data_IF_611476550970
#
_entry.id   IF_611476550970
#
_cell.length_a   1.000
_cell.length_b   1.000
_cell.length_c   1.000
_cell.angle_alpha   90.00
_cell.angle_beta   90.00
_cell.angle_gamma   90.00
#
_symmetry.space_group_name_H-M   'P 1'
#
loop_
_entity.id
_entity.type
_entity.pdbx_description
1 polymer ?
#
# COMPACT_ATOMS: atom_id res chain seq x y z
N UNK A 1 41.81 -23.81 -17.96
CA UNK A 1 40.99 -23.01 -17.01
C UNK A 1 40.34 -21.87 -17.28
N UNK A 2 41.09 -21.12 -17.91
CA UNK A 2 39.89 -19.59 -18.58
C UNK A 2 39.12 -19.60 -18.57
N UNK A 3 38.57 -20.65 -19.50
CA UNK A 3 36.87 -20.84 -19.68
C UNK A 3 36.04 -21.13 -18.93
N UNK A 4 36.11 -22.30 -18.25
CA UNK A 4 35.35 -22.74 -17.02
C UNK A 4 35.06 -21.80 -15.86
N UNK A 5 35.93 -21.18 -15.78
CA UNK A 5 35.92 -19.57 -14.36
C UNK A 5 35.09 -18.81 -15.29
N UNK A 6 35.00 -18.45 -16.65
CA UNK A 6 33.99 -17.53 -16.98
C UNK A 6 32.70 -17.64 -17.55
N UNK A 7 32.54 -18.87 -17.62
CA UNK A 7 31.16 -20.06 -17.63
C UNK A 7 30.52 -19.90 -16.34
N UNK A 8 31.60 -20.44 -15.13
CA UNK A 8 30.75 -20.35 -13.65
C UNK A 8 30.34 -18.52 -13.23
N UNK A 9 30.90 -17.69 -14.07
CA UNK A 9 30.62 -16.52 -13.40
C UNK A 9 29.35 -15.91 -14.26
N UNK A 10 29.61 -16.53 -15.47
CA UNK A 10 28.08 -16.14 -15.53
C UNK A 10 27.05 -16.88 -14.95
N UNK A 11 26.72 -17.83 -14.72
CA UNK A 11 26.20 -18.94 -14.12
C UNK A 11 25.87 -17.90 -13.02
N UNK A 12 26.90 -17.62 -12.15
CA UNK A 12 26.22 -16.96 -10.65
C UNK A 12 25.79 -15.82 -11.20
N UNK A 13 26.49 -14.79 -12.21
CA UNK A 13 25.47 -13.84 -12.54
C UNK A 13 23.75 -14.05 -12.68
N UNK A 14 23.30 -14.96 -13.40
CA UNK A 14 22.45 -15.05 -14.06
C UNK A 14 21.53 -15.95 -13.08
N UNK A 15 22.01 -16.28 -11.77
CA UNK A 15 21.71 -17.00 -10.54
C UNK A 15 21.16 -15.87 -9.56
N UNK A 16 21.99 -14.65 -9.75
CA UNK A 16 21.96 -13.57 -8.65
C UNK A 16 20.83 -12.47 -9.41
N UNK A 17 20.82 -12.23 -10.54
CA UNK A 17 19.99 -11.38 -11.29
C UNK A 17 18.42 -12.49 -11.24
N UNK A 18 18.53 -13.36 -11.58
CA UNK A 18 17.05 -14.10 -11.09
C UNK A 18 16.76 -13.77 -9.61
N UNK A 19 17.19 -14.17 -8.23
CA UNK A 19 16.69 -13.88 -7.21
C UNK A 19 16.31 -12.28 -7.28
N UNK A 20 17.36 -11.67 -7.69
CA UNK A 20 17.07 -9.68 -7.96
C UNK A 20 15.50 -9.69 -8.04
N UNK A 21 15.04 -10.73 -9.69
CA UNK A 21 13.97 -10.45 -10.19
C UNK A 21 12.92 -10.87 -9.84
N UNK A 22 12.89 -11.94 -8.67
CA UNK A 22 11.97 -12.65 -8.05
C UNK A 22 11.84 -11.19 -6.89
N UNK A 23 12.55 -10.74 -6.01
CA UNK A 23 12.74 -10.04 -4.89
C UNK A 23 12.18 -8.83 -5.33
N UNK A 24 12.00 -8.09 -6.42
CA UNK A 24 11.31 -7.01 -6.93
C UNK A 24 10.08 -7.77 -7.46
N UNK A 25 9.62 -8.97 -8.16
CA UNK A 25 8.05 -9.13 -8.33
C UNK A 25 7.41 -9.30 -7.23
N UNK A 26 8.16 -9.65 -6.16
CA UNK A 26 7.53 -10.25 -4.45
C UNK A 26 6.75 -9.19 -3.94
N UNK A 27 8.06 -7.84 -3.76
CA UNK A 27 7.67 -6.41 -3.33
C UNK A 27 6.71 -5.75 -4.15
N UNK A 28 6.65 -5.54 -5.28
CA UNK A 28 5.70 -5.21 -5.98
C UNK A 28 4.27 -5.56 -6.12
N UNK A 29 4.61 -6.76 -5.74
CA UNK A 29 2.89 -7.50 -6.04
C UNK A 29 2.37 -7.64 -4.22
N UNK A 30 3.20 -7.09 -2.80
CA UNK A 30 3.03 -7.09 -2.01
C UNK A 30 2.60 -5.19 -2.00
N UNK A 31 2.97 -4.52 -2.82
CA UNK A 31 2.43 -3.14 -2.65
C UNK A 31 0.92 -2.65 -3.54
N UNK A 32 1.06 -3.47 -4.31
CA UNK A 32 -0.14 -3.50 -5.19
C UNK A 32 -1.46 -3.48 -4.38
N UNK A 33 -1.33 -5.40 -3.77
CA UNK A 33 -2.12 -5.46 -2.52
C UNK A 33 -2.82 -4.17 -1.56
N UNK A 34 -1.77 -4.26 -0.88
CA UNK A 34 -1.98 -2.99 -0.13
C UNK A 34 -1.97 -2.17 -0.71
N UNK A 35 -2.22 -0.98 -1.53
CA UNK A 35 -2.60 0.09 -2.54
C UNK A 35 -4.26 -0.39 -2.99
N UNK A 36 -4.44 -1.71 -3.39
CA UNK A 36 -5.32 -2.22 -3.12
C UNK A 36 -6.62 -1.88 -2.35
N UNK A 37 -6.40 -2.81 -1.05
CA UNK A 37 -6.68 -2.64 0.07
C UNK A 37 -7.15 -1.40 0.49
N UNK A 38 -5.87 -0.94 0.94
CA UNK A 38 -6.04 0.96 1.27
C UNK A 38 -7.20 1.62 0.74
N UNK A 39 -7.27 1.70 -0.85
CA UNK A 39 -7.79 2.58 -1.58
C UNK A 39 -9.38 1.90 -1.60
N UNK A 40 -9.49 0.30 -1.28
CA UNK A 40 -10.50 0.00 -0.88
C UNK A 40 -11.80 0.20 0.14
N UNK A 41 -10.79 0.10 1.33
CA UNK A 41 -11.61 0.58 2.46
C UNK A 41 -11.90 2.04 2.76
N UNK A 42 -10.90 2.87 1.87
CA UNK A 42 -11.08 4.28 2.07
C UNK A 42 -12.60 4.88 1.53
N UNK A 43 -13.07 4.41 0.35
CA UNK A 43 -13.67 4.31 -0.29
C UNK A 43 -15.16 3.89 0.22
N UNK A 44 -15.20 2.92 1.08
CA UNK A 44 -16.42 2.53 2.28
C UNK A 44 -16.30 3.49 3.22
N UNK A 45 -15.13 3.53 3.88
CA UNK A 45 -15.19 4.72 4.84
C UNK A 45 -16.04 5.70 4.34
N UNK A 46 -15.54 6.29 3.01
CA UNK A 46 -15.81 7.30 2.48
C UNK A 46 -17.22 7.57 2.34
N UNK A 47 -18.26 6.26 1.69
CA UNK A 47 -19.36 6.28 1.85
C UNK A 47 -19.99 5.92 3.14
N UNK A 48 -19.83 5.54 4.44
CA UNK A 48 -20.01 5.66 5.34
C UNK A 48 -20.23 6.82 6.11
N UNK A 49 -19.07 7.51 6.10
CA UNK A 49 -19.70 9.03 6.41
C UNK A 49 -20.26 9.92 5.37
N UNK A 50 -20.23 9.91 4.80
CA UNK A 50 -21.27 10.40 4.09
C UNK A 50 -22.69 9.65 4.18
N UNK A 51 -23.00 8.73 3.99
CA UNK A 51 -24.91 8.41 4.09
C UNK A 51 -24.79 8.40 5.29
N UNK A 52 -24.19 8.28 6.94
CA UNK A 52 -24.72 8.00 8.03
C UNK A 52 -23.79 9.15 9.61
N UNK A 53 -22.95 10.00 8.86
CA UNK A 53 -21.96 10.69 9.90
C UNK A 53 -22.05 12.57 9.13
N UNK A 54 -22.14 12.49 7.82
CA UNK A 54 -22.82 14.01 7.72
C UNK A 54 -24.22 14.90 8.02
N UNK A 55 -23.84 16.39 7.95
CA UNK A 55 -24.85 16.66 8.56
C UNK A 55 -25.62 17.50 7.53
N UNK A 56 -26.68 18.28 7.39
CA UNK A 56 -27.15 18.74 6.85
C UNK A 56 -25.92 20.33 5.93
N UNK A 57 -26.17 20.20 4.88
CA UNK A 57 -25.05 20.78 4.40
C UNK A 57 -23.63 20.68 4.34
N UNK A 58 -23.27 19.80 5.23
CA UNK A 58 -22.25 19.37 5.18
C UNK A 58 -21.70 18.00 3.76
N UNK A 59 -20.15 18.38 3.71
CA UNK A 59 -19.50 17.30 2.53
C UNK A 59 -19.02 15.95 3.42
N UNK A 60 -18.72 15.19 3.06
CA UNK A 60 -17.82 13.85 3.20
C UNK A 60 -16.91 14.36 4.15
N UNK A 61 -16.05 15.13 3.06
CA UNK A 61 -14.47 15.56 3.71
C UNK A 61 -14.55 16.73 4.59
N UNK A 62 -15.82 17.36 5.09
CA UNK A 62 -16.43 18.32 6.82
C UNK A 62 -16.14 17.71 7.64
N UNK A 63 -17.65 16.53 7.15
CA UNK A 63 -17.88 15.21 7.97
C UNK A 63 -16.31 14.99 8.96
N UNK A 64 -15.49 13.93 8.01
CA UNK A 64 -14.43 13.52 8.23
C UNK A 64 -13.21 14.68 8.93
N UNK A 65 -13.40 15.69 8.92
CA UNK A 65 -12.64 16.64 9.32
C UNK A 65 -12.71 16.94 10.76
N UNK A 66 -13.93 17.30 10.96
CA UNK A 66 -15.10 17.41 12.34
C UNK A 66 -14.80 16.27 13.49
N UNK A 67 -15.01 15.04 12.78
CA UNK A 67 -14.98 13.82 13.20
C UNK A 67 -13.48 13.62 13.70
N UNK A 68 -12.61 14.04 12.52
CA UNK A 68 -10.82 13.23 13.13
C UNK A 68 -10.67 14.82 14.29
N UNK A 69 -10.93 15.74 14.53
CA UNK A 69 -10.95 16.96 15.81
C UNK A 69 -11.99 16.34 16.63
N UNK A 70 -12.85 16.16 17.13
CA UNK A 70 -13.82 14.92 18.15
C UNK A 70 -13.08 14.17 18.22
N UNK A 71 -12.15 13.16 18.11
CA UNK A 71 -11.76 12.36 18.44
C UNK A 71 -10.66 12.73 19.31
N UNK A 72 -9.52 13.87 18.73
CA UNK A 72 -8.54 14.31 19.09
C UNK A 72 -8.94 14.72 20.38
N UNK A 73 -9.73 15.51 20.59
CA UNK A 73 -10.56 16.37 21.88
C UNK A 73 -11.47 15.37 23.13
N UNK A 74 -11.43 14.27 22.16
CA UNK A 74 -12.15 12.83 23.16
C UNK A 74 -10.93 12.02 23.66
N UNK A 75 -9.52 12.51 23.64
CA UNK A 75 -8.80 11.74 24.38
C UNK A 75 -8.58 9.82 24.27
N UNK A 76 -9.24 9.80 23.43
CA UNK A 76 -9.14 8.16 22.47
C UNK A 76 -7.50 8.31 22.14
N UNK A 77 -6.31 8.10 22.63
CA UNK A 77 -5.30 7.40 22.33
C UNK A 77 -4.73 6.80 21.21
#
# INVERSE_FOLDING_TARGET
MSSVKETNQKIANTVVEGYKRIETGVVSGYQKIEDGVVSGYKKIEDKFIDTFLTKEGETAEDARARLNEQIKNNGVK
#
